data_IF_548865158865
#
_entry.id   IF_548865158865
#
_cell.length_a   1.000
_cell.length_b   1.000
_cell.length_c   1.000
_cell.angle_alpha   90.00
_cell.angle_beta   90.00
_cell.angle_gamma   90.00
#
_symmetry.space_group_name_H-M   'P 1'
#
loop_
_entity.id
_entity.type
_entity.pdbx_description
1 polymer ?
#
# COMPACT_ATOMS: atom_id res chain seq x y z
N UNK A 1 41.87 8.15 -27.30
CA UNK A 1 42.27 7.41 -26.07
C UNK A 1 42.92 8.35 -24.68
N UNK A 2 42.96 9.25 -24.80
CA UNK A 2 43.17 10.52 -23.09
C UNK A 2 41.43 10.57 -22.63
N UNK A 3 40.20 10.45 -23.26
CA UNK A 3 39.39 10.88 -22.58
C UNK A 3 38.83 10.00 -21.94
N UNK A 4 39.27 8.37 -22.48
CA UNK A 4 38.35 7.42 -21.90
C UNK A 4 39.32 6.70 -20.42
N UNK A 5 40.96 6.84 -20.29
CA UNK A 5 41.31 7.01 -19.47
C UNK A 5 41.60 7.71 -18.16
N UNK A 6 40.72 8.82 -18.20
CA UNK A 6 39.69 10.07 -17.07
C UNK A 6 38.66 9.55 -16.61
N UNK A 7 37.88 9.32 -17.55
CA UNK A 7 36.55 8.63 -17.32
C UNK A 7 36.60 7.20 -16.70
N UNK A 8 37.41 6.64 -16.87
CA UNK A 8 37.81 5.16 -16.27
C UNK A 8 38.03 5.43 -14.44
N UNK A 9 39.19 6.43 -14.36
CA UNK A 9 40.01 6.71 -13.32
C UNK A 9 38.64 7.66 -12.06
N UNK A 10 37.92 7.79 -12.99
CA UNK A 10 36.92 8.97 -11.74
C UNK A 10 35.71 7.93 -11.86
N UNK A 11 35.32 7.00 -12.53
CA UNK A 11 34.11 6.27 -12.45
C UNK A 11 34.49 5.11 -11.70
N UNK A 12 35.56 4.63 -11.85
CA UNK A 12 36.17 3.02 -11.48
C UNK A 12 36.11 3.23 -9.67
N UNK A 13 36.04 4.60 -9.14
CA UNK A 13 36.05 4.43 -7.50
C UNK A 13 34.73 4.53 -7.67
N UNK A 14 34.02 4.53 -8.20
CA UNK A 14 32.09 4.76 -7.67
C UNK A 14 31.75 3.25 -7.67
N UNK A 15 30.93 3.02 -6.70
CA UNK A 15 30.46 2.07 -6.03
C UNK A 15 29.02 1.55 -7.11
N UNK A 16 29.29 2.52 -7.91
CA UNK A 16 27.57 2.51 -9.15
C UNK A 16 28.56 1.71 -10.22
N UNK A 17 27.54 0.99 -10.50
CA UNK A 17 27.66 0.60 -11.97
C UNK A 17 27.27 1.13 -12.85
N UNK A 18 28.16 1.29 -13.97
CA UNK A 18 28.31 2.99 -15.32
C UNK A 18 28.47 2.28 -16.48
N UNK A 19 27.63 1.90 -17.06
CA UNK A 19 27.46 1.97 -18.69
C UNK A 19 27.16 2.94 -19.78
N UNK A 20 27.77 3.17 -20.83
CA UNK A 20 27.52 4.17 -21.63
C UNK A 20 27.24 3.23 -22.76
N UNK A 21 26.03 3.77 -23.35
CA UNK A 21 25.61 3.21 -24.70
C UNK A 21 25.43 4.11 -26.01
N UNK A 22 25.46 4.03 -26.92
CA UNK A 22 25.85 4.96 -28.73
C UNK A 22 24.76 4.40 -28.88
N UNK A 23 23.98 5.54 -30.20
CA UNK A 23 22.82 5.33 -31.03
C UNK A 23 22.20 4.46 -31.20
N UNK A 24 23.30 3.23 -31.63
CA UNK A 24 22.86 1.92 -32.14
C UNK A 24 22.97 0.95 -31.00
N UNK A 25 22.59 1.54 -30.08
CA UNK A 25 22.48 0.47 -28.58
C UNK A 25 23.81 -0.49 -28.18
N UNK A 26 24.62 0.09 -28.27
CA UNK A 26 25.70 -0.79 -28.25
C UNK A 26 26.67 0.07 -27.45
N UNK A 27 26.88 -0.67 -26.09
CA UNK A 27 28.09 -0.25 -25.12
C UNK A 27 29.36 0.27 -25.37
N UNK A 28 29.67 1.53 -25.36
CA UNK A 28 31.28 2.26 -25.87
C UNK A 28 31.81 2.06 -24.16
N UNK A 29 31.08 1.81 -23.36
CA UNK A 29 32.08 2.47 -22.01
C UNK A 29 31.30 1.30 -20.80
N UNK A 30 32.04 0.95 -20.08
CA UNK A 30 31.77 0.19 -18.74
C UNK A 30 32.90 0.12 -17.84
N UNK A 31 32.66 0.67 -16.36
CA UNK A 31 32.84 0.73 -14.95
C UNK A 31 33.64 -0.99 -14.79
N UNK A 32 34.17 -0.74 -13.59
CA UNK A 32 34.99 -2.14 -13.00
C UNK A 32 33.45 -2.31 -12.61
N UNK A 33 32.67 -1.80 -11.62
CA UNK A 33 31.32 -2.28 -10.92
C UNK A 33 30.79 -2.69 -12.02
N UNK A 34 30.29 -1.34 -12.91
CA UNK A 34 29.39 -2.46 -14.09
C UNK A 34 29.84 -4.39 -14.41
N UNK A 35 31.43 -4.65 -14.48
CA UNK A 35 31.71 -6.00 -14.79
C UNK A 35 31.07 -6.82 -14.05
N UNK A 36 31.09 -6.15 -12.68
CA UNK A 36 31.10 -7.01 -11.45
C UNK A 36 29.61 -7.07 -11.20
N UNK A 37 29.32 -6.53 -11.58
CA UNK A 37 26.99 -6.40 -11.76
C UNK A 37 26.82 -7.68 -12.35
N UNK A 38 27.54 -7.46 -13.62
CA UNK A 38 27.29 -8.76 -14.85
C UNK A 38 27.81 -10.19 -14.65
N UNK A 39 28.65 -10.12 -13.76
CA UNK A 39 29.79 -11.05 -14.04
C UNK A 39 30.45 -10.95 -14.86
N UNK A 40 30.97 -10.75 -15.45
CA UNK A 40 31.39 -10.64 -16.71
C UNK A 40 32.88 -9.40 -16.87
N UNK A 41 34.20 -9.81 -17.32
CA UNK A 41 35.13 -8.91 -17.69
C UNK A 41 34.56 -7.69 -18.66
N UNK A 42 35.35 -6.33 -18.25
CA UNK A 42 35.21 -5.38 -19.04
C UNK A 42 34.97 -5.78 -20.25
N UNK A 43 36.23 -6.40 -21.01
CA UNK A 43 36.67 -6.54 -22.55
C UNK A 43 35.01 -7.46 -23.50
N UNK A 44 34.32 -7.72 -22.28
CA UNK A 44 33.05 -9.14 -22.77
C UNK A 44 31.79 -8.16 -23.25
N UNK A 45 31.68 -6.82 -22.66
CA UNK A 45 30.71 -6.21 -22.25
C UNK A 45 30.65 -5.11 -23.13
N UNK A 46 32.23 -4.73 -23.59
CA UNK A 46 32.48 -3.43 -24.56
C UNK A 46 32.03 -4.30 -26.14
N UNK A 47 31.19 -3.21 -26.58
CA UNK A 47 30.96 -3.80 -28.17
C UNK A 47 29.81 -4.25 -28.17
N UNK A 48 29.04 -4.86 -27.05
CA UNK A 48 27.83 -5.77 -26.93
C UNK A 48 26.25 -4.77 -27.35
N UNK A 49 25.15 -5.19 -27.71
CA UNK A 49 23.97 -4.51 -27.51
C UNK A 49 23.55 -4.74 -26.37
N UNK A 50 22.81 -3.47 -26.29
CA UNK A 50 22.08 -3.74 -24.66
C UNK A 50 21.69 -4.72 -24.32
N UNK A 51 20.50 -4.84 -25.71
CA UNK A 51 19.82 -6.22 -25.87
C UNK A 51 20.06 -7.77 -25.38
N UNK A 52 21.66 -7.71 -24.95
CA UNK A 52 22.57 -8.89 -25.09
C UNK A 52 22.66 -8.77 -23.00
N UNK A 53 22.59 -7.40 -22.78
CA UNK A 53 22.61 -7.52 -21.19
C UNK A 53 21.24 -7.43 -20.42
N UNK A 54 20.55 -6.86 -21.10
CA UNK A 54 18.80 -6.26 -20.78
C UNK A 54 17.72 -7.21 -21.25
N UNK A 55 18.63 -8.48 -21.99
CA UNK A 55 17.59 -8.94 -23.12
C UNK A 55 16.25 -9.83 -22.46
N UNK A 56 16.42 -9.84 -21.11
CA UNK A 56 14.94 -10.38 -20.65
C UNK A 56 14.00 -9.05 -20.16
N UNK A 57 14.61 -7.48 -20.79
CA UNK A 57 13.73 -6.36 -20.27
C UNK A 57 13.59 -6.17 -21.00
N UNK A 58 12.12 -5.92 -21.38
CA UNK A 58 11.85 -4.77 -23.09
C UNK A 58 11.20 -3.71 -22.07
N UNK A 59 11.20 -3.50 -20.90
CA UNK A 59 10.78 -1.98 -20.25
C UNK A 59 11.87 -0.83 -20.40
N UNK A 60 13.62 -2.04 -19.72
CA UNK A 60 14.61 -1.26 -20.18
C UNK A 60 14.93 -0.45 -21.30
N UNK A 61 14.48 -1.81 -22.27
CA UNK A 61 14.97 -1.89 -23.63
C UNK A 61 14.56 -0.13 -24.54
N UNK A 62 13.03 -0.23 -24.01
CA UNK A 62 12.05 1.24 -24.61
C UNK A 62 12.63 2.48 -23.39
N UNK A 63 12.81 2.31 -22.16
CA UNK A 63 13.86 3.36 -22.09
C UNK A 63 14.82 3.85 -22.30
N UNK A 64 15.96 3.22 -22.50
CA UNK A 64 17.35 3.18 -23.21
C UNK A 64 16.47 4.15 -24.70
N UNK A 65 15.62 3.67 -25.31
CA UNK A 65 15.80 4.29 -26.63
C UNK A 65 15.14 5.63 -26.45
N UNK A 66 13.68 5.50 -26.15
CA UNK A 66 13.30 6.81 -25.38
C UNK A 66 14.24 7.83 -25.04
N UNK A 67 14.99 7.54 -24.17
CA UNK A 67 16.04 8.70 -23.76
C UNK A 67 16.77 9.21 -24.55
N UNK A 68 17.68 8.42 -25.74
CA UNK A 68 18.53 8.23 -26.94
C UNK A 68 17.89 9.30 -27.84
N UNK A 69 15.83 9.60 -28.25
CA UNK A 69 15.55 9.78 -29.36
C UNK A 69 14.84 10.70 -28.39
N UNK A 70 14.46 10.89 -27.03
CA UNK A 70 13.78 12.42 -26.54
C UNK A 70 14.89 13.20 -25.69
N UNK A 71 16.09 12.84 -25.60
CA UNK A 71 17.03 12.94 -24.32
C UNK A 71 16.20 13.65 -23.14
N UNK A 72 15.21 12.74 -22.59
CA UNK A 72 14.95 12.89 -21.05
C UNK A 72 15.50 12.10 -20.56
N UNK A 73 15.53 12.70 -19.25
CA UNK A 73 16.22 11.56 -18.49
C UNK A 73 15.58 10.66 -17.47
N UNK A 74 15.41 9.36 -17.69
CA UNK A 74 14.54 8.81 -16.94
C UNK A 74 15.25 7.92 -15.74
N UNK A 75 14.68 7.94 -14.75
CA UNK A 75 15.06 7.51 -13.36
C UNK A 75 13.87 6.53 -12.76
N UNK A 76 14.29 5.44 -12.53
CA UNK A 76 13.73 4.22 -11.79
C UNK A 76 14.20 3.66 -10.69
N UNK A 77 13.69 3.75 -9.25
CA UNK A 77 13.61 3.37 -7.99
C UNK A 77 13.26 1.95 -7.92
N UNK A 78 13.75 1.05 -7.03
CA UNK A 78 13.00 -0.02 -6.59
C UNK A 78 13.15 -1.08 -8.15
N UNK A 79 13.80 -1.41 -9.25
CA UNK A 79 13.81 -2.24 -10.32
C UNK A 79 14.51 -4.12 -9.68
N UNK A 80 13.33 -5.06 -10.05
CA UNK A 80 14.06 -6.08 -9.94
C UNK A 80 14.70 -6.28 -11.54
N UNK A 81 16.15 -6.25 -11.21
CA UNK A 81 16.61 -6.70 -12.73
C UNK A 81 16.96 -7.81 -12.91
N UNK A 82 17.03 -8.84 -13.47
CA UNK A 82 17.22 -10.27 -13.50
C UNK A 82 18.67 -10.02 -14.69
N UNK A 83 19.96 -10.32 -13.97
CA UNK A 83 20.88 -10.51 -14.45
C UNK A 83 21.23 -12.14 -15.00
N UNK A 84 21.84 -12.76 -16.04
CA UNK A 84 22.33 -13.94 -16.34
C UNK A 84 23.57 -14.24 -15.02
N UNK A 85 23.48 -15.39 -14.56
CA UNK A 85 22.54 -16.58 -14.72
C UNK A 85 21.23 -16.40 -13.68
N UNK A 86 20.37 -15.56 -13.64
CA UNK A 86 18.81 -15.30 -13.26
C UNK A 86 18.72 -15.23 -11.82
N UNK A 87 19.54 -14.18 -12.29
CA UNK A 87 19.79 -13.44 -10.21
C UNK A 87 19.28 -12.25 -10.32
N UNK A 88 17.89 -12.06 -9.24
CA UNK A 88 17.45 -11.03 -9.30
C UNK A 88 17.81 -10.36 -8.19
N UNK A 89 17.81 -8.71 -8.72
CA UNK A 89 18.47 -7.74 -7.85
C UNK A 89 18.06 -7.23 -7.98
N UNK A 90 17.54 -6.68 -6.44
CA UNK A 90 17.33 -5.11 -7.04
C UNK A 90 18.06 -3.76 -7.00
N UNK A 91 17.47 -3.06 -8.01
CA UNK A 91 18.40 -1.98 -8.68
C UNK A 91 17.90 -0.62 -8.19
N UNK A 92 18.61 0.47 -8.30
CA UNK A 92 17.84 1.98 -8.99
C UNK A 92 18.83 1.96 -10.57
N UNK A 93 18.33 2.65 -11.15
CA UNK A 93 18.94 3.12 -12.60
C UNK A 93 18.23 4.26 -12.39
N UNK A 94 19.08 4.65 -13.41
CA UNK A 94 18.94 6.28 -13.91
C UNK A 94 19.38 6.20 -15.54
N UNK A 95 18.91 6.28 -16.65
CA UNK A 95 19.60 6.83 -17.77
C UNK A 95 19.42 8.38 -18.20
N UNK A 96 20.72 8.91 -18.32
CA UNK A 96 20.77 10.00 -18.71
C UNK A 96 21.35 10.63 -20.03
N UNK A 97 20.87 11.15 -20.78
CA UNK A 97 21.57 11.19 -22.29
C UNK A 97 22.72 12.26 -22.19
N UNK A 98 23.88 11.79 -22.80
CA UNK A 98 25.04 13.13 -23.19
C UNK A 98 24.67 13.41 -24.49
N UNK A 99 24.52 14.97 -24.34
CA UNK A 99 24.49 15.70 -25.36
C UNK A 99 25.75 16.11 -26.21
N UNK A 100 26.25 16.41 -27.54
CA UNK A 100 27.24 17.11 -28.38
C UNK A 100 27.09 18.64 -28.21
N UNK A 101 28.39 19.13 -28.36
CA UNK A 101 28.17 20.84 -28.14
C UNK A 101 27.43 20.91 -29.27
N UNK A 102 26.22 20.84 -29.92
CA UNK A 102 25.27 21.13 -30.88
C UNK A 102 24.06 20.43 -30.27
N UNK A 103 23.84 20.23 -29.32
CA UNK A 103 22.33 19.62 -28.50
C UNK A 103 21.56 18.19 -28.75
N UNK A 104 22.49 17.78 -29.79
CA UNK A 104 22.23 16.36 -30.38
C UNK A 104 22.71 15.47 -28.90
N UNK A 105 21.76 14.42 -28.56
CA UNK A 105 21.87 13.05 -27.75
C UNK A 105 23.22 12.49 -28.43
N UNK A 106 24.18 11.91 -28.23
CA UNK A 106 25.08 11.10 -28.92
C UNK A 106 25.05 9.68 -28.16
N UNK A 107 25.13 9.86 -26.84
CA UNK A 107 25.02 8.63 -25.79
C UNK A 107 23.97 8.72 -24.80
N UNK A 108 23.68 7.32 -24.47
CA UNK A 108 23.08 7.40 -22.88
C UNK A 108 23.91 6.87 -21.71
N UNK A 109 24.44 7.25 -20.91
CA UNK A 109 25.04 6.90 -19.51
C UNK A 109 24.28 6.17 -18.53
N UNK A 110 23.83 4.93 -18.43
CA UNK A 110 22.91 4.25 -17.26
C UNK A 110 23.90 4.09 -16.10
N UNK A 111 23.40 4.63 -15.13
CA UNK A 111 24.00 3.76 -13.50
C UNK A 111 23.31 3.42 -12.82
N UNK A 112 23.71 2.10 -12.45
CA UNK A 112 22.51 1.33 -11.59
C UNK A 112 23.60 1.28 -10.10
N UNK A 113 22.43 1.06 -9.49
CA UNK A 113 23.29 1.17 -7.73
C UNK A 113 22.46 -0.37 -7.36
N UNK A 114 23.24 -1.16 -6.90
CA UNK A 114 22.73 -2.41 -6.49
C UNK A 114 21.87 -1.96 -4.76
N UNK A 115 20.60 -2.04 -4.75
CA UNK A 115 19.95 -2.38 -3.34
C UNK A 115 20.02 -3.75 -2.48
N UNK A 116 21.53 -3.88 -1.56
CA UNK A 116 21.52 -4.18 -0.48
C UNK A 116 20.81 -5.78 -0.32
N UNK A 117 19.22 -5.32 -0.59
CA UNK A 117 18.40 -6.62 -0.12
C UNK A 117 17.08 -5.74 -0.25
N UNK A 118 16.31 -6.31 -1.08
CA UNK A 118 15.05 -5.80 -1.45
C UNK A 118 13.99 -5.60 -0.30
N UNK A 119 14.47 -5.91 0.97
CA UNK A 119 14.05 -5.92 1.89
C UNK A 119 14.15 -4.45 2.18
N UNK A 120 15.77 -3.56 2.47
CA UNK A 120 16.21 -2.75 2.56
C UNK A 120 15.37 -1.06 1.54
N UNK A 121 15.20 -1.54 0.55
CA UNK A 121 14.82 -1.02 -0.34
C UNK A 121 12.82 -0.49 -0.64
N UNK A 122 12.37 -1.75 0.39
CA UNK A 122 10.82 -1.82 0.24
C UNK A 122 10.45 -1.08 1.25
N UNK A 123 11.83 -1.07 2.92
CA UNK A 123 11.76 -0.34 4.18
C UNK A 123 12.05 0.95 3.45
N UNK A 124 12.85 1.81 3.12
CA UNK A 124 13.33 3.21 2.68
C UNK A 124 12.05 3.62 2.07
N UNK A 125 11.13 2.88 0.95
CA UNK A 125 10.18 3.31 0.25
C UNK A 125 9.40 3.50 1.03
N UNK A 126 8.99 2.39 1.91
CA UNK A 126 8.06 2.58 3.13
C UNK A 126 8.57 4.08 4.00
N UNK A 127 9.14 3.87 4.29
CA UNK A 127 9.80 5.18 5.27
C UNK A 127 9.57 6.47 4.82
N UNK A 128 10.27 6.25 3.09
CA UNK A 128 9.59 7.73 2.46
C UNK A 128 8.20 8.23 2.42
N UNK A 129 7.40 6.89 2.16
CA UNK A 129 5.96 7.25 2.19
C UNK A 129 5.25 7.35 3.36
N UNK A 130 5.61 6.82 4.09
CA UNK A 130 5.61 7.07 5.78
C UNK A 130 5.70 8.77 6.18
N UNK A 131 7.17 9.11 6.04
CA UNK A 131 7.42 10.22 6.37
C UNK A 131 6.47 11.66 5.81
N UNK A 132 6.11 11.18 3.91
CA UNK A 132 5.44 12.02 3.44
C UNK A 132 4.29 11.93 3.90
N UNK A 133 3.46 11.16 4.14
CA UNK A 133 2.08 10.21 4.94
C UNK A 133 1.68 11.57 6.14
N UNK A 134 2.83 11.35 7.08
CA UNK A 134 3.07 12.36 8.61
C UNK A 134 2.66 13.39 8.34
N UNK A 135 3.62 14.03 7.60
CA UNK A 135 3.65 14.94 7.58
C UNK A 135 2.26 16.04 7.16
N UNK A 136 1.38 15.31 6.30
CA UNK A 136 0.08 15.82 5.99
C UNK A 136 -1.08 15.11 7.03
N UNK A 137 -0.71 13.97 7.81
CA UNK A 137 -1.49 13.54 9.09
C UNK A 137 -1.12 14.31 9.76
N UNK A 138 -0.10 14.83 10.45
CA UNK A 138 0.25 15.51 11.49
C UNK A 138 -0.64 16.71 11.76
N UNK A 139 -0.76 17.97 10.51
CA UNK A 139 -1.11 19.04 10.71
C UNK A 139 -2.44 18.50 10.62
N UNK A 140 -3.39 17.67 10.26
CA UNK A 140 -5.00 17.62 10.29
C UNK A 140 -5.23 17.24 11.55
N UNK A 141 -4.63 15.98 12.47
CA UNK A 141 -4.77 15.44 13.58
C UNK A 141 -4.42 16.34 14.21
N UNK A 142 -3.03 17.43 14.28
CA UNK A 142 -3.48 18.35 15.14
C UNK A 142 -4.65 19.10 15.42
N UNK A 143 -5.59 19.19 14.43
CA UNK A 143 -6.87 19.99 14.10
C UNK A 143 -7.88 19.13 14.86
N UNK A 144 -7.60 17.67 14.60
CA UNK A 144 -8.57 16.60 15.15
C UNK A 144 -8.96 16.05 16.56
N UNK A 145 -7.42 16.80 17.42
CA UNK A 145 -6.87 16.58 18.67
C UNK A 145 -7.34 18.01 19.79
N UNK A 146 -7.53 19.40 18.77
CA UNK A 146 -7.43 20.62 19.08
C UNK A 146 -9.08 20.53 19.47
N UNK A 147 -9.61 20.05 18.66
CA UNK A 147 -11.24 20.20 18.57
C UNK A 147 -11.52 19.31 20.07
N UNK A 148 -11.47 18.30 20.27
CA UNK A 148 -11.97 17.55 21.73
C UNK A 148 -11.61 18.19 23.08
N UNK A 149 -10.11 18.51 22.86
CA UNK A 149 -9.72 19.12 23.75
C UNK A 149 -10.19 20.79 24.07
N UNK A 150 -10.96 21.49 23.31
CA UNK A 150 -11.03 22.50 23.21
C UNK A 150 -12.79 22.48 23.70
N UNK A 151 -13.63 21.07 23.82
CA UNK A 151 -14.67 21.00 24.11
C UNK A 151 -14.44 20.60 25.84
N UNK A 152 -12.98 19.93 26.09
CA UNK A 152 -13.47 19.41 27.84
C UNK A 152 -13.09 20.94 28.43
N UNK A 153 -12.22 21.96 27.66
CA UNK A 153 -11.66 23.02 28.47
C UNK A 153 -13.03 24.09 28.51
N UNK A 154 -13.75 24.00 27.72
CA UNK A 154 -15.33 24.35 27.23
C UNK A 154 -15.92 24.17 28.82
N UNK A 155 -15.99 23.04 28.85
CA UNK A 155 -17.20 22.22 29.65
C UNK A 155 -16.60 21.92 31.20
N UNK A 156 -15.14 22.45 31.21
CA UNK A 156 -14.18 22.60 32.72
C UNK A 156 -14.63 24.20 32.97
N UNK A 157 -14.78 25.01 31.92
CA UNK A 157 -14.95 26.46 32.49
C UNK A 157 -16.84 26.77 32.59
N UNK A 158 -17.52 26.13 32.34
CA UNK A 158 -18.93 25.42 32.59
C UNK A 158 -19.18 25.10 34.21
N UNK A 159 -17.96 24.01 34.43
CA UNK A 159 -18.60 23.32 35.78
C UNK A 159 -17.49 24.33 36.96
N UNK A 160 -16.77 25.64 36.76
CA UNK A 160 -16.05 26.40 37.52
C UNK A 160 -16.64 27.50 37.91
N UNK A 161 -18.01 27.78 36.93
CA UNK A 161 -19.12 28.63 36.83
C UNK A 161 -19.95 28.00 37.70
N UNK A 162 -20.69 27.12 37.80
CA UNK A 162 -21.81 26.43 38.17
C UNK A 162 -21.70 24.92 38.95
N UNK A 163 -20.52 25.37 40.25
CA UNK A 163 -19.93 24.53 41.17
C UNK A 163 -21.18 23.71 41.89
N UNK A 164 -22.30 24.64 41.98
CA UNK A 164 -23.23 24.06 43.15
C UNK A 164 -24.39 22.93 42.20
N UNK A 165 -24.60 23.26 40.97
CA UNK A 165 -25.37 22.16 40.25
C UNK A 165 -24.99 20.59 40.07
N UNK A 166 -25.29 19.71 40.90
CA UNK A 166 -24.93 18.10 40.28
C UNK A 166 -25.41 17.81 39.29
N UNK A 167 -26.76 18.06 39.02
CA UNK A 167 -26.96 17.09 37.54
C UNK A 167 -26.23 17.67 36.40
N UNK A 168 -25.55 18.92 36.30
CA UNK A 168 -25.21 19.49 35.21
C UNK A 168 -23.32 19.09 35.61
N UNK A 169 -23.08 18.86 36.71
CA UNK A 169 -22.08 18.79 36.73
C UNK A 169 -21.61 17.17 36.53
N UNK A 170 -22.07 16.14 36.39
CA UNK A 170 -22.51 14.59 36.51
C UNK A 170 -22.19 14.59 34.56
N UNK A 171 -23.17 15.09 34.17
CA UNK A 171 -23.32 15.52 32.33
C UNK A 171 -22.21 15.84 31.58
N UNK A 172 -21.52 17.29 32.18
CA UNK A 172 -19.77 17.62 31.58
C UNK A 172 -18.93 16.73 31.72
N UNK A 173 -18.59 15.82 33.09
CA UNK A 173 -17.89 14.87 33.62
C UNK A 173 -18.26 13.78 32.31
N UNK A 174 -19.21 13.28 32.46
CA UNK A 174 -19.41 12.13 31.23
C UNK A 174 -19.05 12.62 29.82
N UNK A 175 -19.23 14.03 29.63
CA UNK A 175 -19.02 14.57 28.11
C UNK A 175 -17.48 14.60 28.27
N UNK A 176 -16.82 15.00 28.75
CA UNK A 176 -15.32 15.18 29.15
C UNK A 176 -14.60 14.09 28.92
N UNK A 177 -15.02 13.35 29.30
CA UNK A 177 -14.65 11.95 29.14
C UNK A 177 -14.99 11.14 28.37
N UNK A 178 -16.35 11.36 27.01
CA UNK A 178 -16.50 10.57 25.83
C UNK A 178 -15.39 11.83 24.62
N UNK A 179 -14.90 12.49 25.16
CA UNK A 179 -14.06 13.27 24.14
C UNK A 179 -12.66 13.12 24.49
N UNK A 180 -11.91 12.60 25.96
CA UNK A 180 -10.99 12.13 26.07
C UNK A 180 -10.66 10.72 25.51
N UNK A 181 -11.51 9.55 25.95
CA UNK A 181 -11.64 8.78 24.76
C UNK A 181 -11.81 9.23 23.28
N UNK A 182 -12.27 9.55 22.95
CA UNK A 182 -12.47 10.44 21.51
C UNK A 182 -10.68 10.54 20.82
N UNK A 183 -10.03 11.53 21.53
CA UNK A 183 -8.87 11.78 21.67
C UNK A 183 -7.79 10.56 21.72
N UNK A 184 -7.49 9.65 22.63
CA UNK A 184 -7.32 8.41 22.90
C UNK A 184 -7.29 7.60 21.78
N UNK A 185 -8.54 7.12 21.22
CA UNK A 185 -8.95 6.48 20.03
C UNK A 185 -8.05 7.19 18.87
N UNK A 186 -7.85 8.38 18.54
CA UNK A 186 -7.32 9.18 17.52
C UNK A 186 -6.14 8.80 17.54
N UNK A 187 -5.23 8.84 18.96
CA UNK A 187 -3.73 8.68 19.46
C UNK A 187 -3.88 7.31 18.64
N UNK A 188 -4.26 6.27 18.80
CA UNK A 188 -3.99 4.84 18.74
C UNK A 188 -3.87 4.94 17.44
N UNK A 189 -4.78 5.49 16.68
CA UNK A 189 -5.06 5.15 15.27
C UNK A 189 -4.08 5.88 14.58
N UNK A 190 -2.96 6.89 15.11
CA UNK A 190 -2.29 7.46 14.82
C UNK A 190 -0.67 6.73 14.69
N UNK A 191 -0.73 5.89 15.98
CA UNK A 191 0.55 4.98 15.99
C UNK A 191 0.24 4.08 15.40
N UNK A 192 -0.80 3.55 15.43
CA UNK A 192 -0.91 2.29 13.86
C UNK A 192 -0.38 2.73 12.38
N UNK A 193 0.01 3.66 12.23
CA UNK A 193 0.28 4.35 11.13
C UNK A 193 1.64 4.62 11.15
N UNK A 194 2.42 4.58 11.79
CA UNK A 194 3.65 5.33 12.16
C UNK A 194 4.64 3.67 12.41
N UNK A 195 4.19 2.56 13.02
CA UNK A 195 5.18 1.26 12.80
C UNK A 195 4.34 -0.11 12.57
N UNK A 196 5.31 -1.09 11.86
CA UNK A 196 4.68 -1.97 11.53
C UNK A 196 3.89 -2.87 12.39
N UNK A 197 2.85 -3.41 11.81
CA UNK A 197 1.85 -4.04 13.03
C UNK A 197 2.28 -5.68 13.12
N UNK A 198 2.40 -5.73 14.69
CA UNK A 198 2.81 -6.93 14.95
C UNK A 198 1.68 -8.02 14.94
N UNK A 199 1.86 -9.02 14.16
CA UNK A 199 0.35 -9.68 14.07
C UNK A 199 0.43 -11.12 14.93
N UNK A 200 -0.14 -11.15 15.94
CA UNK A 200 -0.42 -12.84 16.62
C UNK A 200 -1.40 -13.99 15.55
N UNK A 201 -1.07 -14.01 14.75
CA UNK A 201 -1.53 -14.95 13.91
C UNK A 201 -2.21 -16.64 14.78
N UNK A 202 -2.97 -16.87 14.09
CA UNK A 202 -3.34 -18.40 14.93
C UNK A 202 -4.46 -18.88 13.75
N UNK A 203 -4.58 -20.35 14.07
CA UNK A 203 -5.27 -21.21 12.94
C UNK A 203 -6.65 -20.72 13.60
N UNK A 204 -7.63 -20.40 12.40
CA UNK A 204 -9.12 -20.42 13.00
C UNK A 204 -10.09 -20.55 11.51
N UNK A 205 -11.32 -20.80 12.02
CA UNK A 205 -12.27 -20.66 10.65
C UNK A 205 -12.50 -19.48 10.57
N UNK A 206 -12.94 -18.63 9.85
CA UNK A 206 -13.25 -17.05 8.98
C UNK A 206 -14.45 -17.24 8.88
N UNK A 207 -15.34 -17.94 8.67
CA UNK A 207 -16.87 -17.69 8.97
C UNK A 207 -17.46 -17.46 10.50
N UNK A 208 -16.61 -18.51 11.59
CA UNK A 208 -17.19 -17.90 13.08
C UNK A 208 -17.02 -16.49 13.72
N UNK A 209 -15.70 -15.97 12.78
CA UNK A 209 -15.24 -14.72 12.93
C UNK A 209 -16.38 -13.74 12.19
N UNK A 210 -16.71 -13.74 11.09
CA UNK A 210 -17.32 -13.33 10.26
C UNK A 210 -19.32 -13.39 10.96
N UNK A 211 -19.52 -14.40 11.16
CA UNK A 211 -20.69 -14.64 11.96
C UNK A 211 -20.71 -13.55 13.25
N UNK A 212 -19.67 -13.65 14.00
CA UNK A 212 -19.49 -13.05 15.37
C UNK A 212 -19.57 -11.36 15.19
N UNK A 213 -19.44 -10.93 14.09
CA UNK A 213 -19.05 -9.28 13.32
C UNK A 213 -20.68 -9.19 13.22
N UNK A 214 -21.23 -10.13 12.20
CA UNK A 214 -22.50 -10.00 12.16
C UNK A 214 -23.50 -9.76 12.74
N UNK A 215 -23.36 -10.69 14.07
CA UNK A 215 -24.27 -10.81 15.00
C UNK A 215 -24.31 -9.49 16.06
N UNK A 216 -22.86 -8.59 16.42
CA UNK A 216 -22.61 -7.76 16.42
C UNK A 216 -23.11 -6.56 16.24
N UNK A 217 -23.10 -6.75 14.65
CA UNK A 217 -23.98 -5.12 14.23
C UNK A 217 -25.49 -5.59 13.99
N UNK A 218 -25.93 -6.72 13.39
CA UNK A 218 -27.49 -6.97 13.89
C UNK A 218 -28.17 -6.38 14.93
N UNK A 219 -27.30 -7.02 16.49
CA UNK A 219 -28.15 -6.07 17.30
C UNK A 219 -28.56 -4.75 17.62
N UNK A 220 -27.43 -3.74 16.38
CA UNK A 220 -27.24 -2.59 16.40
C UNK A 220 -27.96 -1.64 15.20
N UNK A 221 -28.21 -2.32 14.34
CA UNK A 221 -28.39 -2.14 12.66
C UNK A 221 -29.90 -2.63 12.38
N UNK A 222 -31.08 -2.89 13.26
CA UNK A 222 -32.21 -3.60 13.49
C UNK A 222 -33.21 -3.47 12.31
N UNK A 223 -32.70 -2.38 11.47
CA UNK A 223 -33.51 -2.44 10.19
C UNK A 223 -32.46 -2.65 8.77
N UNK A 224 -31.50 -3.30 9.11
CA UNK A 224 -30.83 -3.99 7.97
C UNK A 224 -30.55 -5.36 7.80
N UNK A 225 -31.09 -6.00 6.77
CA UNK A 225 -31.18 -7.71 6.37
C UNK A 225 -29.78 -7.75 5.96
N UNK A 226 -28.84 -8.77 6.57
CA UNK A 226 -27.84 -9.60 6.68
C UNK A 226 -27.87 -10.57 5.93
N UNK A 227 -27.43 -10.91 4.49
CA UNK A 227 -27.38 -11.95 4.25
C UNK A 227 -26.04 -12.69 3.91
N UNK A 228 -26.05 -14.06 4.16
CA UNK A 228 -24.88 -15.06 4.63
C UNK A 228 -24.25 -15.65 3.18
N UNK A 229 -23.35 -15.72 1.90
CA UNK A 229 -23.48 -16.33 1.28
C UNK A 229 -21.86 -17.59 1.23
N UNK A 230 -21.83 -18.28 2.27
CA UNK A 230 -20.83 -18.52 2.88
C UNK A 230 -20.43 -19.74 2.18
N UNK A 231 -18.61 -20.01 1.35
CA UNK A 231 -18.58 -21.23 0.72
C UNK A 231 -17.59 -22.44 2.28
N UNK A 232 -18.65 -22.96 2.66
CA UNK A 232 -18.20 -23.64 3.39
C UNK A 232 -17.33 -25.15 3.54
N UNK A 233 -16.61 -25.14 1.95
CA UNK A 233 -15.48 -25.72 1.52
C UNK A 233 -13.56 -25.13 2.03
N UNK A 234 -14.10 -23.77 2.10
CA UNK A 234 -12.70 -23.11 3.01
C UNK A 234 -12.19 -23.42 4.08
N UNK A 235 -10.82 -23.80 3.84
CA UNK A 235 -10.03 -24.16 4.84
C UNK A 235 -9.67 -22.86 5.86
N UNK A 236 -9.26 -23.19 6.94
CA UNK A 236 -8.83 -22.22 8.47
C UNK A 236 -7.90 -21.58 7.58
N UNK A 237 -7.84 -20.64 8.51
CA UNK A 237 -6.94 -19.24 7.79
C UNK A 237 -5.54 -18.91 8.83
N UNK A 238 -4.43 -18.96 8.51
CA UNK A 238 -3.78 -18.59 9.41
C UNK A 238 -3.34 -16.65 9.39
N UNK A 239 -4.30 -16.32 10.65
CA UNK A 239 -4.16 -14.60 10.81
C UNK A 239 -4.36 -14.29 12.26
N UNK A 240 -4.61 -13.03 12.21
CA UNK A 240 -5.02 -12.16 13.58
C UNK A 240 -6.48 -12.13 13.33
N UNK A 241 -6.65 -12.90 14.46
CA UNK A 241 -8.30 -12.88 14.52
C UNK A 241 -9.43 -11.32 15.15
N UNK A 242 -8.27 -10.91 16.12
CA UNK A 242 -8.48 -9.48 16.64
C UNK A 242 -8.29 -8.64 15.59
N UNK A 243 -7.11 -8.55 14.85
CA UNK A 243 -7.27 -7.32 13.79
C UNK A 243 -8.16 -7.64 12.67
N UNK A 244 -8.33 -8.88 12.37
CA UNK A 244 -9.64 -9.51 11.03
C UNK A 244 -10.71 -8.90 12.01
N UNK A 245 -11.10 -8.84 12.91
CA UNK A 245 -12.53 -8.83 13.30
C UNK A 245 -12.72 -6.92 13.36
N UNK A 246 -11.12 -6.23 13.69
CA UNK A 246 -11.44 -5.03 13.42
C UNK A 246 -12.10 -4.32 12.60
N UNK A 247 -10.99 -5.19 11.27
CA UNK A 247 -11.20 -4.97 9.54
C UNK A 247 -12.91 -5.26 9.31
N UNK A 248 -13.34 -6.33 9.81
CA UNK A 248 -14.64 -6.58 8.88
C UNK A 248 -15.58 -5.84 10.02
N UNK A 249 -16.09 -5.58 11.05
CA UNK A 249 -16.71 -4.80 12.03
C UNK A 249 -16.36 -3.04 11.06
N UNK A 250 -15.11 -2.66 11.13
CA UNK A 250 -15.69 -1.44 10.01
C UNK A 250 -15.93 -1.32 9.19
N UNK A 251 -15.90 -2.66 7.87
CA UNK A 251 -16.40 -2.64 7.03
C UNK A 251 -17.85 -2.89 6.62
N UNK A 252 -18.48 -3.48 7.93
CA UNK A 252 -19.96 -3.81 7.48
C UNK A 252 -20.99 -2.17 8.36
N UNK A 253 -20.46 -1.38 9.31
CA UNK A 253 -20.43 -0.74 9.87
C UNK A 253 -20.68 0.63 8.71
N UNK A 254 -19.21 0.68 7.46
CA UNK A 254 -19.46 1.16 6.45
C UNK A 254 -20.54 0.51 5.20
N UNK A 255 -20.78 0.22 5.26
CA UNK A 255 -21.84 -0.59 5.06
C UNK A 255 -23.40 -0.58 5.05
N UNK A 256 -22.93 -0.37 6.25
CA UNK A 256 -24.57 -0.32 7.18
C UNK A 256 -25.28 1.25 6.74
N UNK A 257 -24.25 2.25 7.04
CA UNK A 257 -24.39 3.40 7.51
C UNK A 257 -24.99 4.16 6.55
N UNK A 258 -24.46 3.75 5.21
CA UNK A 258 -25.25 4.38 3.87
C UNK A 258 -26.12 3.87 3.13
N UNK A 259 -26.72 2.84 3.72
CA UNK A 259 -27.76 2.19 3.68
C UNK A 259 -29.07 2.45 3.59
N UNK A 260 -30.16 2.11 2.64
CA UNK A 260 -31.63 2.89 3.36
C UNK A 260 -31.95 1.30 3.90
N UNK A 261 -33.37 2.37 4.54
CA UNK A 261 -33.70 1.06 5.74
C UNK A 261 -34.69 -0.24 5.07
N UNK A 262 -34.79 -1.03 5.71
CA UNK A 262 -34.67 -2.55 5.13
C UNK A 262 -33.99 -3.27 3.67
N UNK A 263 -32.52 -2.32 3.45
CA UNK A 263 -32.22 -2.72 2.49
C UNK A 263 -31.08 -3.93 3.28
N UNK A 264 -30.74 -4.38 2.25
CA UNK A 264 -29.66 -5.29 2.52
C UNK A 264 -27.98 -5.71 2.58
N UNK A 265 -27.21 -5.90 3.58
CA UNK A 265 -25.70 -5.98 3.52
C UNK A 265 -25.34 -7.78 3.22
N UNK A 266 -25.17 -8.02 2.39
CA UNK A 266 -24.50 -9.02 2.26
C UNK A 266 -22.99 -9.64 2.04
N UNK A 267 -22.90 -10.63 2.85
CA UNK A 267 -21.60 -10.89 2.57
C UNK A 267 -21.46 -12.45 2.04
N UNK A 268 -19.98 -12.17 1.36
CA UNK A 268 -20.11 -13.26 0.35
C UNK A 268 -18.62 -14.22 1.17
N UNK A 269 -18.37 -15.43 1.50
CA UNK A 269 -17.23 -15.82 1.12
C UNK A 269 -16.80 -17.02 -0.27
N UNK A 270 -15.89 -16.71 -0.32
CA UNK A 270 -15.14 -18.18 -1.55
C UNK A 270 -13.92 -18.16 -1.96
N UNK A 271 -13.38 -19.42 -3.05
CA UNK A 271 -11.91 -19.46 -2.94
C UNK A 271 -11.68 -18.26 -4.16
N UNK A 272 -10.60 -17.91 -4.41
CA UNK A 272 -10.37 -16.86 -4.75
C UNK A 272 -9.67 -17.61 -6.09
N UNK A 273 -10.68 -17.18 -7.56
CA UNK A 273 -9.44 -17.97 -9.14
C UNK A 273 -8.10 -17.18 -9.58
N UNK A 274 -7.38 -17.68 -9.67
CA UNK A 274 -6.49 -17.52 -10.81
C UNK A 274 -6.51 -16.09 -11.65
N UNK A 275 -7.05 -16.03 -12.08
CA UNK A 275 -7.94 -15.09 -13.08
C UNK A 275 -8.29 -13.88 -12.13
N UNK A 276 -9.15 -13.71 -10.81
CA UNK A 276 -9.38 -12.50 -10.33
C UNK A 276 -8.09 -11.81 -9.50
N UNK A 277 -7.07 -12.61 -9.10
CA UNK A 277 -5.96 -11.96 -9.27
C UNK A 277 -5.11 -11.22 -9.97
N UNK A 278 -5.64 -11.34 -11.31
CA UNK A 278 -5.12 -10.52 -12.66
C UNK A 278 -5.27 -9.18 -12.29
N UNK A 279 -3.32 -8.52 -12.50
CA UNK A 279 -4.11 -7.18 -12.30
C UNK A 279 -4.09 -6.18 -10.89
N UNK A 280 -4.06 -7.46 -9.80
CA UNK A 280 -3.39 -6.96 -8.32
C UNK A 280 -1.92 -7.94 -8.26
N UNK A 281 -1.49 -6.62 -7.09
CA UNK A 281 -0.19 -6.97 -6.52
C UNK A 281 0.00 -8.56 -5.77
N UNK A 282 -1.05 -9.32 -5.57
CA UNK A 282 -1.37 -10.84 -5.38
C UNK A 282 0.00 -11.70 -5.77
N UNK A 283 0.50 -12.90 -5.29
CA UNK A 283 1.16 -13.88 -5.74
C UNK A 283 0.26 -14.34 -6.19
N UNK A 284 0.29 -14.63 -7.59
CA UNK A 284 -0.71 -15.73 -8.29
C UNK A 284 -0.04 -17.26 -8.17
N UNK A 285 0.98 -17.77 -7.61
CA UNK A 285 1.48 -18.93 -6.83
C UNK A 285 0.55 -19.09 -5.64
N UNK A 286 0.05 -18.21 -4.98
CA UNK A 286 -0.80 -18.33 -3.68
C UNK A 286 -2.30 -18.59 -3.99
N UNK A 287 -2.59 -19.32 -3.08
CA UNK A 287 -3.98 -19.26 -3.00
C UNK A 287 -5.36 -18.42 -2.01
N UNK A 288 -5.76 -18.28 -2.20
CA UNK A 288 -6.60 -16.91 -1.37
C UNK A 288 -8.40 -17.15 -0.93
N UNK A 289 -8.53 -16.98 -0.15
CA UNK A 289 -10.30 -16.64 0.29
C UNK A 289 -10.16 -15.34 -0.11
N UNK A 290 -11.01 -15.26 -0.76
CA UNK A 290 -12.03 -14.11 -1.12
C UNK A 290 -12.96 -13.55 -0.06
N UNK A 291 -13.22 -12.56 0.84
CA UNK A 291 -14.56 -12.25 1.37
C UNK A 291 -15.25 -10.71 0.94
N UNK A 292 -16.38 -10.91 0.26
CA UNK A 292 -17.16 -9.50 -0.34
C UNK A 292 -17.87 -8.92 1.09
N UNK A 293 -17.94 -7.71 1.13
CA UNK A 293 -18.83 -7.07 1.88
C UNK A 293 -19.77 -6.22 0.96
N UNK A 294 -21.12 -6.17 0.56
CA UNK A 294 -22.04 -5.84 -0.48
C UNK A 294 -23.14 -5.36 0.18
N UNK A 295 -23.25 -3.83 -0.16
CA UNK A 295 -24.22 -2.77 0.30
C UNK A 295 -25.05 -2.44 -0.74
N UNK A 296 -26.39 -1.93 -0.40
CA UNK A 296 -27.21 -1.77 -1.38
C UNK A 296 -27.40 -0.15 -1.05
N UNK A 297 -26.28 0.38 -0.84
CA UNK A 297 -25.94 2.22 -0.71
C UNK A 297 -25.91 2.70 -1.69
N UNK A 298 -25.48 4.05 -1.82
CA UNK A 298 -25.49 5.40 -2.65
C UNK A 298 -24.32 5.06 -3.77
N UNK A 299 -23.11 4.13 -2.95
CA UNK A 299 -22.10 3.43 -3.47
C UNK A 299 -21.07 4.96 -3.32
N UNK A 300 -19.97 4.66 -4.13
CA UNK A 300 -18.95 5.77 -3.95
C UNK A 300 -18.58 6.65 -5.41
N UNK A 301 -18.56 7.97 -5.28
CA UNK A 301 -18.10 8.65 -6.61
C UNK A 301 -16.68 8.20 -7.58
N UNK A 302 -17.09 7.95 -8.87
CA UNK A 302 -15.20 7.66 -9.76
C UNK A 302 -14.35 8.52 -9.00
N UNK A 303 -14.35 9.78 -9.01
CA UNK A 303 -13.73 11.13 -8.75
C UNK A 303 -12.99 10.56 -7.11
N UNK A 304 -13.77 9.88 -6.36
CA UNK A 304 -13.31 9.63 -4.96
C UNK A 304 -12.65 8.35 -4.53
N UNK A 305 -12.72 7.58 -5.60
CA UNK A 305 -12.35 5.82 -5.56
C UNK A 305 -11.02 5.74 -4.90
N UNK A 306 -10.24 6.46 -5.54
CA UNK A 306 -8.70 6.91 -5.55
C UNK A 306 -8.57 7.35 -4.18
N UNK A 307 -9.46 8.06 -3.51
CA UNK A 307 -9.21 8.50 -2.13
C UNK A 307 -9.50 7.75 -1.41
N UNK A 308 -10.42 6.55 -1.44
CA UNK A 308 -11.20 5.81 0.02
C UNK A 308 -10.31 4.99 0.69
N UNK A 309 -9.21 4.68 0.63
CA UNK A 309 -7.61 4.64 1.65
C UNK A 309 -6.95 5.10 1.89
N UNK A 310 -7.00 6.15 1.50
CA UNK A 310 -6.55 7.27 2.13
C UNK A 310 -6.70 7.95 3.54
N UNK A 311 -5.48 8.03 4.64
CA UNK A 311 -6.54 8.11 5.92
C UNK A 311 -6.93 9.93 5.76
N UNK A 312 -7.87 10.08 6.83
CA UNK A 312 -8.57 11.17 7.11
C UNK A 312 -9.81 11.10 5.60
N UNK A 313 -9.21 10.37 4.58
CA UNK A 313 -10.77 10.53 3.87
C UNK A 313 -11.81 9.96 4.45
N UNK A 314 -13.12 11.14 4.27
CA UNK A 314 -14.30 10.88 4.70
C UNK A 314 -15.35 11.76 4.36
N UNK A 315 -16.28 11.15 3.55
CA UNK A 315 -17.68 11.95 3.20
C UNK A 315 -18.53 12.17 4.37
N UNK A 316 -18.23 11.34 5.60
CA UNK A 316 -19.30 11.78 6.32
C UNK A 316 -18.59 12.69 7.52
N UNK A 317 -20.05 13.10 7.93
CA UNK A 317 -19.46 14.50 9.07
C UNK A 317 -19.25 14.63 10.21
N UNK A 318 -19.49 12.91 10.99
CA UNK A 318 -19.50 12.56 12.07
C UNK A 318 -17.87 11.54 12.00
N UNK A 319 -17.73 11.21 10.41
CA UNK A 319 -16.33 10.33 10.13
C UNK A 319 -15.18 10.47 9.91
N UNK A 320 -14.49 10.14 11.05
CA UNK A 320 -12.81 10.46 10.78
C UNK A 320 -12.29 10.05 9.38
N UNK A 321 -11.94 9.18 9.25
CA UNK A 321 -11.91 8.97 7.51
C UNK A 321 -10.70 7.66 7.93
N UNK A 322 -10.53 7.58 8.68
CA UNK A 322 -9.26 6.77 9.31
C UNK A 322 -9.43 5.29 9.33
N UNK A 323 -10.89 4.78 9.18
CA UNK A 323 -11.29 3.30 9.53
C UNK A 323 -10.74 2.13 7.91
N UNK A 324 -10.82 3.00 6.80
CA UNK A 324 -10.70 2.27 5.64
C UNK A 324 -9.03 2.05 5.51
N UNK A 325 -8.11 3.00 5.69
CA UNK A 325 -7.00 2.95 5.68
C UNK A 325 -6.35 2.62 6.61
N UNK A 326 -7.03 2.10 7.67
CA UNK A 326 -6.40 1.39 8.89
C UNK A 326 -6.90 -0.28 8.67
N UNK A 327 -7.86 -0.33 8.02
CA UNK A 327 -8.16 -1.72 7.32
C UNK A 327 -7.43 -2.31 6.38
N UNK A 328 -7.29 -1.57 5.28
CA UNK A 328 -6.15 -1.51 4.27
C UNK A 328 -4.98 -2.15 4.83
N UNK A 329 -4.28 -1.71 6.04
CA UNK A 329 -3.29 -1.47 6.45
C UNK A 329 -2.77 -2.33 7.00
N UNK A 330 -3.94 -3.21 7.76
CA UNK A 330 -4.22 -4.61 8.31
C UNK A 330 -4.02 -5.78 7.53
N UNK A 331 -5.11 -5.44 6.51
CA UNK A 331 -5.06 -6.67 5.36
C UNK A 331 -3.85 -6.86 5.14
N UNK A 332 -2.80 -6.09 4.68
CA UNK A 332 -1.66 -5.69 4.34
C UNK A 332 -1.01 -6.54 4.83
N UNK A 333 -1.04 -6.05 6.17
CA UNK A 333 0.02 -7.01 7.27
C UNK A 333 -0.20 -8.28 7.08
N UNK A 334 -1.44 -8.69 6.97
CA UNK A 334 -1.87 -10.30 6.39
C UNK A 334 -0.94 -10.94 5.42
N UNK A 335 -0.67 -9.75 4.76
CA UNK A 335 -0.24 -10.22 3.07
C UNK A 335 -1.43 -10.42 2.06
N UNK A 336 -2.55 -9.75 2.39
CA UNK A 336 -3.37 -10.10 1.71
C UNK A 336 -3.69 -8.46 0.86
N UNK A 337 -5.27 -8.64 0.28
CA UNK A 337 -5.51 -6.99 -0.42
C UNK A 337 -7.00 -6.82 -0.18
N UNK A 338 -7.22 -5.40 0.42
CA UNK A 338 -8.33 -4.43 0.26
C UNK A 338 -8.61 -3.54 -1.21
N UNK A 339 -9.72 -4.45 -1.63
CA UNK A 339 -10.10 -3.10 -2.33
C UNK A 339 -11.92 -2.89 -2.69
N UNK A 340 -11.98 -1.94 -3.40
CA UNK A 340 -13.12 -1.53 -3.70
C UNK A 340 -13.68 -1.63 -5.15
N UNK A 341 -14.98 -2.11 -5.00
CA UNK A 341 -15.52 -2.62 -6.32
C UNK A 341 -16.81 -2.00 -6.41
N UNK A 342 -16.90 -1.27 -7.73
CA UNK A 342 -18.51 -0.58 -7.21
C UNK A 342 -19.79 -1.63 -7.43
N UNK A 343 -20.51 -1.65 -6.86
CA UNK A 343 -22.28 -2.47 -6.69
C UNK A 343 -22.52 -2.93 -8.14
N UNK A 344 -23.23 -3.76 -8.43
CA UNK A 344 -23.92 -4.28 -9.92
C UNK A 344 -25.25 -3.01 -10.17
N UNK A 345 -26.09 -2.65 -9.25
CA UNK A 345 -26.61 -1.79 -9.21
C UNK A 345 -27.02 -0.35 -8.98
N UNK A 346 -26.17 -0.62 -7.91
CA UNK A 346 -25.67 0.80 -6.95
C UNK A 346 -25.13 0.41 -5.37
N UNK A 347 -24.55 1.10 -4.74
CA UNK A 347 -24.13 0.69 -3.66
C UNK A 347 -22.53 0.25 -3.68
N UNK A 348 -21.73 -0.56 -3.20
CA UNK A 348 -19.75 -0.82 -2.42
C UNK A 348 -19.76 -1.85 -2.46
N UNK A 349 -18.94 -2.49 -2.89
CA UNK A 349 -19.12 -4.27 -3.11
C UNK A 349 -17.17 -3.95 -2.41
N UNK A 350 -17.10 -4.19 -1.45
CA UNK A 350 -14.92 -3.89 -0.38
C UNK A 350 -14.76 -5.46 -0.58
N UNK A 351 -14.08 -5.62 -1.24
CA UNK A 351 -13.29 -6.76 -1.32
C UNK A 351 -12.26 -7.27 -0.72
N UNK A 352 -12.35 -8.32 0.10
CA UNK A 352 -10.78 -8.59 0.97
C UNK A 352 -10.00 -10.13 0.26
N UNK A 353 -8.84 -10.30 0.25
CA UNK A 353 -8.20 -11.17 -0.06
C UNK A 353 -7.03 -11.84 1.13
N UNK A 354 -7.15 -12.83 1.46
CA UNK A 354 -6.71 -13.31 2.71
C UNK A 354 -5.56 -14.76 1.91
N UNK A 355 -4.36 -14.73 2.12
CA UNK A 355 -3.39 -15.44 1.71
C UNK A 355 -3.57 -17.11 2.46
N UNK A 356 -4.20 -18.49 2.01
CA UNK A 356 -3.93 -19.67 2.71
C UNK A 356 -1.90 -19.60 3.16
N UNK A 357 -1.81 -20.35 3.91
CA UNK A 357 -0.91 -21.12 4.10
C UNK A 357 -0.10 -22.04 2.58
N UNK A 358 1.26 -22.37 2.34
CA UNK A 358 1.61 -22.81 1.17
C UNK A 358 1.23 -24.38 1.48
N UNK A 359 0.76 -25.00 2.93
CA UNK A 359 0.63 -26.28 3.54
C UNK A 359 -0.71 -26.43 3.45
N UNK A 360 -1.51 -25.38 3.39
CA UNK A 360 -3.27 -26.21 3.49
C UNK A 360 -4.20 -26.28 2.38
N UNK A 361 -3.34 -26.54 1.10
CA UNK A 361 -4.25 -26.88 0.16
C UNK A 361 -3.93 -28.33 -0.05
N UNK A 362 -5.28 -28.78 -0.18
CA UNK A 362 -5.17 -30.42 -0.57
C UNK A 362 -4.83 -30.71 -2.05
N UNK A 363 -4.02 -31.34 -1.62
CA UNK A 363 -3.83 -32.26 -3.06
C UNK A 363 -5.02 -32.41 -4.18
#
# INVERSE_FOLDING_TARGET
MRYNALISSLTDHLQQAVLVIDQKGQVVYCNDSAAQFWQKYVLRLLGKQSTYLFHADFMIQEKISSVLDTGKIFRMGAYVLQTPPLQERGTEIVIAPVRSKSGRVKLAVITMLESTTLQEFQAREQEEQLAGSLGTLAAALAHEIQNPLSGVRGMLQLLNRNLQNTKIKNTSISMMLAELDRVERLLKQLLLHSHPVPLEKILFDIHDLLNTVIRFEQDTATQIRFVRSFDTSLPYIHADRDKLHQVFLNLLRNAVEPSPADASVTIHSRYCGKWELAGTNLDPKRSYTLIAVEDEGAGVPPEQRNQLFKPLFTTKSEGHGLGLSISHRLIQAHGGLLRYVPGDSAGSNFQVFLPHRMSDVPV
#
